data_IF_722600543410
#
_entry.id   IF_722600543410
#
_cell.length_a   1.000
_cell.length_b   1.000
_cell.length_c   1.000
_cell.angle_alpha   90.00
_cell.angle_beta   90.00
_cell.angle_gamma   90.00
#
_symmetry.space_group_name_H-M   'P 1'
#
loop_
_entity.id
_entity.type
_entity.pdbx_description
1 polymer ?
#
# COMPACT_ATOMS: atom_id res chain seq x y z
N UNK A 1 26.76 1.62 -19.30
CA UNK A 1 25.99 2.36 -19.87
C UNK A 1 25.37 2.40 -18.31
N UNK A 2 25.22 3.77 -17.55
CA UNK A 2 23.91 3.84 -16.48
C UNK A 2 22.79 3.61 -17.53
N UNK A 3 21.82 2.74 -17.36
CA UNK A 3 20.99 2.40 -18.42
C UNK A 3 19.73 3.77 -18.08
N UNK A 4 19.21 4.07 -18.73
CA UNK A 4 18.60 5.34 -18.80
C UNK A 4 17.15 5.59 -17.89
N UNK A 5 17.17 6.27 -16.75
CA UNK A 5 15.97 5.90 -16.03
C UNK A 5 14.74 6.48 -15.94
N UNK A 6 13.90 6.24 -16.88
CA UNK A 6 12.27 7.00 -16.94
C UNK A 6 12.18 7.62 -15.57
N UNK A 7 11.35 8.86 -15.71
CA UNK A 7 10.60 9.42 -14.34
C UNK A 7 9.22 9.09 -14.92
N UNK A 8 8.28 8.57 -13.93
CA UNK A 8 6.47 7.82 -14.13
C UNK A 8 5.74 8.78 -13.20
N UNK A 9 5.37 9.78 -13.79
CA UNK A 9 4.19 10.36 -12.78
C UNK A 9 3.18 9.93 -13.00
N UNK A 10 2.24 9.33 -11.43
CA UNK A 10 1.09 8.64 -11.67
C UNK A 10 0.13 9.52 -11.05
N UNK A 11 -0.96 10.04 -11.76
CA UNK A 11 -2.27 10.75 -11.08
C UNK A 11 -3.27 10.17 -11.26
N UNK A 12 -4.33 11.13 -10.16
CA UNK A 12 -6.06 10.36 -10.43
C UNK A 12 -6.72 11.51 -11.13
N UNK A 13 -7.48 11.17 -11.76
CA UNK A 13 -8.21 12.23 -12.48
C UNK A 13 -9.54 12.34 -11.25
N UNK A 14 -10.13 13.60 -11.27
CA UNK A 14 -11.58 13.39 -10.54
C UNK A 14 -12.58 12.90 -10.75
N UNK A 15 -12.27 12.10 -11.90
CA UNK A 15 -13.65 10.75 -12.48
C UNK A 15 -13.21 10.01 -11.77
N UNK A 16 -12.08 9.56 -11.36
CA UNK A 16 -11.09 8.36 -10.78
C UNK A 16 -10.30 7.75 -11.51
N UNK A 17 -10.73 8.33 -13.04
CA UNK A 17 -9.21 7.44 -14.03
C UNK A 17 -7.56 7.58 -13.43
N UNK A 18 -7.21 6.54 -13.68
CA UNK A 18 -5.62 6.54 -13.29
C UNK A 18 -4.94 7.31 -14.76
N UNK A 19 -3.92 8.52 -14.76
CA UNK A 19 -3.25 9.14 -15.40
C UNK A 19 -1.21 8.83 -15.74
N UNK A 20 -1.42 8.12 -16.66
CA UNK A 20 0.20 8.00 -16.01
C UNK A 20 0.99 8.73 -17.22
N UNK A 21 2.56 9.63 -17.03
CA UNK A 21 3.20 10.22 -17.55
C UNK A 21 4.47 10.06 -17.16
N UNK A 22 4.95 9.70 -18.59
CA UNK A 22 6.94 9.45 -18.41
C UNK A 22 7.57 10.57 -19.25
N UNK A 23 8.50 10.70 -18.48
CA UNK A 23 9.52 11.56 -18.89
C UNK A 23 10.89 11.04 -18.81
N UNK A 24 12.04 11.47 -19.82
CA UNK A 24 13.29 10.99 -19.21
C UNK A 24 14.31 11.28 -18.35
N UNK A 25 13.93 12.26 -17.47
CA UNK A 25 14.35 12.78 -16.30
C UNK A 25 13.34 13.19 -15.16
N UNK A 26 14.00 13.65 -14.20
CA UNK A 26 13.22 14.63 -13.65
C UNK A 26 13.25 16.13 -13.29
N UNK A 27 13.91 16.83 -14.63
CA UNK A 27 13.61 18.31 -15.06
C UNK A 27 12.77 18.97 -15.34
N UNK A 28 11.95 18.24 -16.29
CA UNK A 28 11.03 18.51 -16.18
C UNK A 28 9.45 18.95 -14.73
N UNK A 29 9.72 17.59 -13.95
CA UNK A 29 9.35 17.97 -12.27
C UNK A 29 9.74 19.01 -11.70
N UNK A 30 11.27 19.45 -11.62
CA UNK A 30 11.53 20.66 -10.90
C UNK A 30 10.65 21.86 -12.00
N UNK A 31 10.54 21.81 -12.88
CA UNK A 31 9.69 23.11 -13.15
C UNK A 31 8.62 23.42 -13.16
N UNK A 32 7.82 22.18 -12.71
CA UNK A 32 6.25 22.08 -12.54
C UNK A 32 5.71 21.71 -11.04
N UNK A 33 6.90 21.49 -10.07
CA UNK A 33 6.79 21.61 -8.49
C UNK A 33 7.90 21.78 -7.79
N UNK A 34 7.70 22.32 -6.72
CA UNK A 34 8.78 23.05 -5.67
C UNK A 34 9.03 22.09 -4.85
N UNK A 35 10.69 21.11 -5.59
CA UNK A 35 11.31 20.26 -4.46
C UNK A 35 11.38 20.92 -3.28
N UNK A 36 11.00 20.11 -2.56
CA UNK A 36 11.28 20.62 -0.48
C UNK A 36 11.85 19.53 -0.19
N UNK A 37 13.06 18.82 -0.65
CA UNK A 37 13.98 18.20 -0.27
C UNK A 37 14.46 17.11 -1.30
N UNK A 38 15.47 15.88 -0.51
CA UNK A 38 15.91 14.95 -1.22
C UNK A 38 15.67 13.61 -0.27
N UNK A 39 15.52 12.48 -1.20
CA UNK A 39 15.48 11.21 -0.71
C UNK A 39 16.70 10.60 -0.21
N UNK A 40 17.35 10.61 1.25
CA UNK A 40 17.86 9.76 1.83
C UNK A 40 17.74 8.60 2.29
N UNK A 41 16.48 8.08 2.98
CA UNK A 41 16.32 7.12 3.34
C UNK A 41 16.10 5.95 2.51
N UNK A 42 15.74 6.01 1.32
CA UNK A 42 15.50 4.73 0.57
C UNK A 42 16.13 3.75 1.11
N UNK A 43 15.91 2.26 0.64
CA UNK A 43 16.98 1.18 0.85
C UNK A 43 17.78 0.68 -0.74
N UNK A 44 16.78 1.53 -1.90
CA UNK A 44 17.37 1.78 -2.94
C UNK A 44 18.31 2.62 -3.40
N UNK A 45 20.15 2.17 -2.88
CA UNK A 45 20.82 3.20 -3.56
C UNK A 45 21.05 4.15 -4.64
N UNK A 46 19.70 3.43 -6.28
CA UNK A 46 20.11 4.25 -7.05
C UNK A 46 18.59 5.35 -6.99
N UNK A 47 17.83 5.20 -5.97
CA UNK A 47 16.64 6.39 -5.69
C UNK A 47 17.16 7.56 -4.66
N UNK A 48 18.53 7.08 -4.08
CA UNK A 48 18.70 8.42 -3.04
C UNK A 48 19.18 9.21 -3.81
N UNK A 49 19.42 10.59 -3.23
CA UNK A 49 19.43 11.65 -4.06
C UNK A 49 18.47 12.42 -5.21
N UNK A 50 17.50 11.34 -5.04
CA UNK A 50 16.12 11.74 -5.52
C UNK A 50 15.38 12.92 -5.15
N UNK A 51 14.51 14.13 -5.90
CA UNK A 51 13.71 15.29 -5.25
C UNK A 51 12.85 14.64 -4.63
N UNK A 52 12.46 15.16 -3.56
CA UNK A 52 10.75 15.28 -2.72
C UNK A 52 10.51 16.40 -3.65
N UNK A 53 9.21 15.93 -3.84
CA UNK A 53 8.77 17.28 -4.58
C UNK A 53 7.03 17.54 -3.29
N UNK A 54 6.28 18.86 -3.68
CA UNK A 54 5.79 19.69 -3.57
C UNK A 54 4.31 18.73 -4.38
N UNK A 55 3.69 18.00 -3.41
CA UNK A 55 2.17 17.65 -4.41
C UNK A 55 2.60 16.43 -4.48
N UNK A 56 3.80 15.61 -4.26
CA UNK A 56 4.01 14.29 -5.25
C UNK A 56 4.21 13.09 -3.90
N UNK A 57 3.86 12.08 -4.36
CA UNK A 57 4.14 10.87 -3.05
C UNK A 57 5.67 10.10 -3.85
N UNK A 58 6.72 9.95 -2.99
CA UNK A 58 7.96 9.33 -4.11
C UNK A 58 9.29 10.06 -3.46
N UNK A 59 10.60 9.59 -3.93
CA UNK A 59 10.64 8.99 -5.20
C UNK A 59 10.61 7.43 -4.87
N UNK A 60 9.75 6.66 -5.74
CA UNK A 60 9.48 4.91 -5.64
C UNK A 60 10.08 4.16 -6.65
N UNK A 61 10.46 2.64 -6.27
CA UNK A 61 11.03 2.40 -7.74
C UNK A 61 9.93 1.62 -8.11
N UNK A 62 10.18 1.30 -9.55
CA UNK A 62 9.13 0.82 -9.83
C UNK A 62 10.01 -0.37 -11.39
N UNK A 63 10.10 -1.50 -11.24
CA UNK A 63 10.89 -2.54 -12.04
C UNK A 63 12.34 -1.67 -12.07
N UNK A 64 13.28 -1.96 -12.86
CA UNK A 64 14.37 -1.71 -12.93
C UNK A 64 15.00 -0.38 -13.20
N UNK A 65 14.29 0.21 -13.88
CA UNK A 65 14.60 1.79 -14.67
C UNK A 65 13.36 2.61 -14.57
N UNK A 66 12.69 2.32 -13.59
CA UNK A 66 11.83 3.39 -13.95
C UNK A 66 11.36 4.04 -12.21
N UNK A 67 10.97 5.64 -11.99
CA UNK A 67 11.29 5.90 -10.86
C UNK A 67 10.21 6.45 -10.55
N UNK A 68 9.06 6.02 -9.90
CA UNK A 68 7.77 6.56 -9.64
C UNK A 68 7.25 7.47 -8.82
N UNK A 69 6.76 8.73 -9.04
CA UNK A 69 5.90 9.43 -8.48
C UNK A 69 4.46 9.59 -8.62
N UNK A 70 4.04 9.51 -7.43
CA UNK A 70 2.22 9.67 -7.37
C UNK A 70 1.65 11.05 -6.97
N UNK A 71 0.26 11.18 -7.68
CA UNK A 71 -0.68 12.17 -6.57
C UNK A 71 -0.89 11.81 -5.25
N UNK A 72 -1.10 12.17 -4.20
CA UNK A 72 -1.55 11.88 -3.07
C UNK A 72 -3.00 10.40 -3.30
N UNK A 73 -3.87 11.53 -4.20
CA UNK A 73 -4.91 10.48 -4.38
C UNK A 73 -4.60 8.90 -4.65
N UNK A 74 -3.30 9.20 -5.59
CA UNK A 74 -2.96 7.40 -5.78
C UNK A 74 -2.29 6.64 -4.77
N UNK A 75 -1.78 7.58 -4.08
CA UNK A 75 -1.42 6.97 -3.17
C UNK A 75 -2.32 6.37 -1.78
N UNK A 76 -3.51 7.51 -2.07
CA UNK A 76 -4.34 6.95 -0.64
C UNK A 76 -5.36 6.10 -1.41
N UNK A 77 -5.63 5.83 -2.84
CA UNK A 77 -6.95 4.68 -3.57
C UNK A 77 -6.01 3.46 -2.66
N UNK A 78 -4.43 3.31 -3.66
CA UNK A 78 -3.65 1.88 -3.54
C UNK A 78 -3.89 1.86 -2.21
N UNK A 79 -3.27 2.54 -1.09
CA UNK A 79 -3.20 2.17 0.11
C UNK A 79 -4.64 1.35 1.11
N UNK A 80 -6.06 2.37 0.43
CA UNK A 80 -7.21 1.65 0.82
C UNK A 80 -7.39 0.10 0.15
N UNK A 81 -7.03 -0.06 -0.89
CA UNK A 81 -7.13 -1.18 -1.75
C UNK A 81 -6.29 -2.03 -1.34
N UNK A 82 -5.15 -1.86 -0.91
CA UNK A 82 -4.09 -2.89 -0.40
C UNK A 82 -4.51 -3.19 1.33
N UNK A 83 -5.21 -2.56 1.96
CA UNK A 83 -5.65 -2.23 2.99
C UNK A 83 -6.90 -3.14 3.44
N UNK A 84 -7.87 -2.85 2.50
CA UNK A 84 -9.02 -4.07 2.32
C UNK A 84 -9.20 -5.06 1.33
N UNK A 85 -7.87 -5.57 0.69
CA UNK A 85 -7.36 -6.85 0.13
C UNK A 85 -7.18 -7.72 1.32
N UNK A 86 -7.24 -7.12 3.29
CA UNK A 86 -7.15 -8.50 3.80
C UNK A 86 -8.50 -9.12 4.10
N UNK A 87 -8.24 -9.94 3.36
CA UNK A 87 -8.84 -11.54 4.14
C UNK A 87 -10.06 -11.54 4.45
N UNK A 88 -10.86 -12.20 3.34
CA UNK A 88 -11.99 -12.95 4.08
C UNK A 88 -11.86 -13.72 4.98
N UNK A 89 -11.88 -13.19 6.28
CA UNK A 89 -12.15 -14.10 7.70
C UNK A 89 -12.71 -15.71 7.56
N UNK A 90 -12.27 -16.29 7.35
CA UNK A 90 -12.85 -17.80 7.69
C UNK A 90 -13.51 -17.90 8.32
N UNK A 91 -14.53 -17.86 8.69
CA UNK A 91 -15.19 -17.63 10.00
C UNK A 91 -15.47 -19.00 10.88
N UNK A 92 -14.13 -19.19 11.67
CA UNK A 92 -13.77 -20.18 12.37
C UNK A 92 -15.57 -20.49 12.95
N UNK A 93 -16.21 -21.71 12.42
CA UNK A 93 -17.22 -22.46 12.83
C UNK A 93 -17.28 -22.58 14.16
N UNK A 94 -17.77 -22.16 15.55
CA UNK A 94 -17.36 -22.32 16.84
C UNK A 94 -18.33 -23.69 16.20
N UNK A 95 -17.66 -24.91 16.72
CA UNK A 95 -17.98 -26.00 16.77
C UNK A 95 -19.02 -26.12 18.40
N UNK A 96 -19.92 -26.38 18.11
CA UNK A 96 -20.94 -26.38 19.40
C UNK A 96 -20.66 -26.96 20.69
N UNK A 97 -20.97 -25.85 21.81
CA UNK A 97 -20.36 -26.96 22.92
C UNK A 97 -20.90 -28.42 22.78
N UNK A 98 -20.28 -29.72 23.33
CA UNK A 98 -21.21 -30.62 23.51
C UNK A 98 -22.65 -30.31 24.56
N UNK A 99 -23.72 -30.78 24.40
CA UNK A 99 -25.15 -31.12 25.45
C UNK A 99 -24.90 -32.28 25.74
N UNK A 100 -24.81 -32.58 26.91
CA UNK A 100 -25.30 -33.08 28.17
C UNK A 100 -24.47 -34.21 29.26
N UNK A 101 -24.24 -32.90 30.26
CA UNK A 101 -24.11 -33.71 31.20
C UNK A 101 -25.07 -33.47 32.27
N UNK A 102 -26.09 -34.60 32.47
CA UNK A 102 -27.12 -34.30 33.19
C UNK A 102 -26.96 -34.72 34.83
N UNK A 103 -26.84 -33.78 35.47
CA UNK A 103 -26.34 -34.17 36.74
C UNK A 103 -27.46 -35.17 37.67
N UNK A 104 -27.72 -36.41 37.93
CA UNK A 104 -28.59 -36.74 38.53
C UNK A 104 -28.30 -37.26 39.84
N UNK A 105 -28.83 -35.99 40.85
CA UNK A 105 -28.90 -36.72 42.24
C UNK A 105 -30.16 -36.83 42.40
N UNK A 106 -30.61 -38.12 42.92
CA UNK A 106 -31.14 -38.51 44.08
C UNK A 106 -31.50 -40.08 44.42
N UNK A 107 -30.69 -40.00 45.48
CA UNK A 107 -31.24 -41.22 46.83
C UNK A 107 -31.92 -42.21 46.62
N UNK A 108 -31.94 -43.43 46.92
CA UNK A 108 -32.22 -44.86 47.46
C UNK A 108 -31.80 -45.83 48.31
N UNK A 109 -32.32 -44.90 49.90
CA UNK A 109 -31.66 -46.10 51.00
C UNK A 109 -33.10 -47.21 51.22
N UNK A 110 -32.24 -47.93 50.86
CA UNK A 110 -33.20 -48.92 51.93
C UNK A 110 -33.15 -49.83 53.27
N UNK A 111 -34.21 -49.75 53.91
CA UNK A 111 -34.74 -50.20 55.08
C UNK A 111 -33.50 -51.18 55.98
#
# INVERSE_FOLDING_TARGET
MPAKTTVRVVTRASDGTVRIKDYPDTAPLLQMHTQIGIDDCSTDLALRGYPLFKGLIGPMPEGKQVVRYESPDVFEALTKEWTSAKSTRKARRRMHPPEGIQEVDQISSPS
#
